data_IF_422036966037
#
_entry.id   IF_422036966037
#
_cell.length_a   1.000
_cell.length_b   1.000
_cell.length_c   1.000
_cell.angle_alpha   90.00
_cell.angle_beta   90.00
_cell.angle_gamma   90.00
#
_symmetry.space_group_name_H-M   'P 1'
#
loop_
_entity.id
_entity.type
_entity.pdbx_description
1 polymer ?
#
# COMPACT_ATOMS: atom_id res chain seq x y z
N UNK A 1 -30.07 -3.50 20.15
CA UNK A 1 -28.78 -2.46 20.82
C UNK A 1 -27.62 -2.47 20.14
N UNK A 2 -26.87 -3.07 20.02
CA UNK A 2 -25.72 -3.36 19.14
C UNK A 2 -25.70 -3.26 17.84
N UNK A 3 -26.97 -4.06 17.09
CA UNK A 3 -26.62 -3.71 16.05
C UNK A 3 -27.18 -2.06 15.31
N UNK A 4 -27.71 -1.49 16.18
CA UNK A 4 -28.16 -0.18 15.92
C UNK A 4 -26.98 1.09 15.81
N UNK A 5 -25.91 0.55 17.06
CA UNK A 5 -24.73 1.17 16.74
C UNK A 5 -23.69 0.85 15.38
N UNK A 6 -23.78 -0.29 15.52
CA UNK A 6 -22.68 -0.77 14.23
C UNK A 6 -23.37 -0.15 13.03
N UNK A 7 -24.67 -0.19 12.69
CA UNK A 7 -25.66 0.43 11.68
C UNK A 7 -25.07 1.96 11.46
N UNK A 8 -24.79 2.54 12.41
CA UNK A 8 -24.09 4.43 12.59
C UNK A 8 -23.15 4.23 12.28
N UNK A 9 -22.39 3.22 13.13
CA UNK A 9 -20.76 3.76 12.25
C UNK A 9 -20.62 3.33 11.12
N UNK A 10 -21.40 2.28 10.82
CA UNK A 10 -20.70 1.89 9.37
C UNK A 10 -21.69 2.52 8.30
N UNK A 11 -22.46 3.51 8.53
CA UNK A 11 -23.17 4.59 7.64
C UNK A 11 -22.53 6.07 7.55
N UNK A 12 -21.86 6.08 8.93
CA UNK A 12 -21.03 7.44 8.90
C UNK A 12 -19.49 6.98 8.39
N UNK A 13 -19.36 5.92 8.63
CA UNK A 13 -18.16 5.45 7.82
C UNK A 13 -18.29 5.46 6.29
N UNK A 14 -19.49 4.91 5.82
CA UNK A 14 -19.78 4.73 4.15
C UNK A 14 -19.91 6.39 3.83
N UNK A 15 -20.03 7.53 4.70
CA UNK A 15 -20.26 9.07 3.87
C UNK A 15 -18.85 9.34 3.42
N UNK A 16 -18.75 10.05 2.25
CA UNK A 16 -17.06 10.62 2.12
C UNK A 16 -16.86 11.94 2.62
N UNK A 17 -18.04 12.45 3.66
CA UNK A 17 -18.05 13.60 4.33
C UNK A 17 -17.63 13.95 5.82
N UNK A 18 -17.22 12.28 6.28
CA UNK A 18 -17.27 12.57 7.47
C UNK A 18 -16.07 13.75 8.03
N UNK A 19 -15.85 14.16 9.09
CA UNK A 19 -15.04 15.28 9.57
C UNK A 19 -14.26 14.28 10.68
N UNK A 20 -12.73 14.76 10.76
CA UNK A 20 -11.76 14.03 11.88
C UNK A 20 -12.84 14.04 13.74
N UNK A 21 -13.56 15.13 14.20
CA UNK A 21 -13.85 14.87 15.36
C UNK A 21 -14.89 13.23 15.04
N UNK A 22 -15.77 13.12 13.52
CA UNK A 22 -16.83 11.93 14.01
C UNK A 22 -15.59 10.81 13.64
N UNK A 23 -14.65 10.50 12.36
CA UNK A 23 -13.68 9.72 12.57
C UNK A 23 -13.04 8.69 14.03
N UNK A 24 -12.77 10.16 14.85
CA UNK A 24 -11.91 9.56 16.05
C UNK A 24 -13.26 8.89 17.03
N UNK A 25 -14.10 9.67 17.08
CA UNK A 25 -15.60 8.70 17.39
C UNK A 25 -15.60 8.21 17.33
N UNK A 26 -15.90 7.74 15.69
CA UNK A 26 -15.85 6.21 15.36
C UNK A 26 -15.35 5.42 15.88
N UNK A 27 -13.47 6.01 15.59
CA UNK A 27 -12.49 4.90 16.17
C UNK A 27 -12.74 4.91 17.86
N UNK A 28 -13.30 5.38 18.91
CA UNK A 28 -13.65 4.98 20.07
C UNK A 28 -14.80 4.25 20.22
N UNK A 29 -15.56 4.34 19.23
CA UNK A 29 -16.60 3.54 19.52
C UNK A 29 -16.33 1.74 19.08
N UNK A 30 -15.58 2.16 18.21
CA UNK A 30 -15.08 0.31 17.68
C UNK A 30 -14.08 -0.17 18.64
N UNK A 31 -13.54 0.32 19.02
CA UNK A 31 -12.35 -0.31 20.57
C UNK A 31 -13.32 -0.45 21.30
N UNK A 32 -14.14 0.69 21.93
CA UNK A 32 -15.17 0.06 22.69
C UNK A 32 -16.25 -1.38 23.14
N UNK A 33 -16.15 -1.39 21.76
CA UNK A 33 -17.23 -2.31 20.99
C UNK A 33 -16.79 -3.11 20.96
N UNK A 34 -15.69 -3.47 20.39
CA UNK A 34 -14.32 -4.77 20.09
C UNK A 34 -14.47 -5.03 18.76
N UNK A 35 -15.24 -3.68 17.63
CA UNK A 35 -15.79 -3.91 16.08
C UNK A 35 -14.44 -4.30 15.71
N UNK A 36 -13.15 -4.04 15.79
CA UNK A 36 -11.85 -4.07 15.11
C UNK A 36 -12.17 -5.32 14.06
N UNK A 37 -12.24 -6.39 14.51
CA UNK A 37 -12.50 -7.55 13.83
C UNK A 37 -12.68 -7.66 12.81
N UNK A 38 -14.06 -6.95 12.73
CA UNK A 38 -14.50 -6.49 11.63
C UNK A 38 -13.75 -5.67 10.21
N UNK A 39 -13.37 -6.57 9.63
CA UNK A 39 -12.40 -6.11 8.54
C UNK A 39 -12.89 -4.97 7.45
N UNK A 40 -14.58 -4.81 7.17
CA UNK A 40 -14.86 -3.38 6.60
C UNK A 40 -15.21 -2.90 7.43
N UNK A 41 -15.24 -2.68 8.53
CA UNK A 41 -15.31 -1.30 9.55
C UNK A 41 -14.02 -1.08 9.25
N UNK A 42 -12.97 -1.68 9.71
CA UNK A 42 -11.46 -1.27 10.05
C UNK A 42 -10.85 -0.87 8.55
N UNK A 43 -11.44 -1.31 7.62
CA UNK A 43 -11.24 -0.59 6.03
C UNK A 43 -11.38 0.52 5.86
N UNK A 44 -12.61 1.06 6.20
CA UNK A 44 -13.38 2.12 6.24
C UNK A 44 -13.08 2.93 6.58
N UNK A 45 -12.48 3.42 8.24
CA UNK A 45 -12.47 3.86 9.12
C UNK A 45 -10.81 3.86 8.50
N UNK A 46 -9.87 3.19 8.53
CA UNK A 46 -8.39 3.54 7.69
C UNK A 46 -8.38 4.55 6.70
N UNK A 47 -9.07 4.02 5.69
CA UNK A 47 -9.24 4.82 4.61
C UNK A 47 -9.79 6.27 4.94
N UNK A 48 -10.45 6.50 5.99
CA UNK A 48 -10.80 8.15 6.48
C UNK A 48 -9.73 8.52 7.06
N UNK A 49 -8.81 8.10 7.53
CA UNK A 49 -7.64 8.31 8.37
C UNK A 49 -6.30 8.65 7.19
N UNK A 50 -6.43 7.92 6.21
CA UNK A 50 -5.74 7.63 5.29
C UNK A 50 -5.91 8.88 4.39
N UNK A 51 -7.08 9.38 4.14
CA UNK A 51 -7.31 10.58 2.89
C UNK A 51 -7.85 12.01 4.03
N UNK A 52 -7.79 12.21 5.24
CA UNK A 52 -7.12 13.33 6.27
C UNK A 52 -6.16 13.77 6.51
N UNK A 53 -5.25 12.58 5.97
CA UNK A 53 -3.96 12.98 5.84
C UNK A 53 -3.35 12.83 7.65
N UNK A 54 -4.03 11.68 8.54
CA UNK A 54 -3.33 12.16 10.07
C UNK A 54 -2.36 10.86 10.54
N UNK A 55 -1.68 10.90 9.66
CA UNK A 55 -0.54 10.16 9.13
C UNK A 55 0.44 8.96 10.58
N UNK A 56 0.69 9.54 11.50
CA UNK A 56 1.29 9.09 13.02
C UNK A 56 0.42 7.81 13.50
N UNK A 57 -1.06 8.71 13.16
CA UNK A 57 -1.82 7.23 13.45
C UNK A 57 -2.27 6.34 12.97
N UNK A 58 -2.84 6.67 11.50
CA UNK A 58 -2.43 5.21 10.51
C UNK A 58 -1.50 4.49 10.74
N UNK A 59 -0.16 4.38 10.55
CA UNK A 59 0.55 2.98 11.33
C UNK A 59 -0.08 2.39 12.30
N UNK A 60 0.20 2.82 13.17
CA UNK A 60 -0.55 2.37 14.62
C UNK A 60 -1.66 1.60 14.56
N UNK A 61 -2.70 2.20 13.45
CA UNK A 61 -4.09 1.65 13.71
C UNK A 61 -4.15 0.34 12.62
N UNK A 62 -3.18 0.70 11.11
CA UNK A 62 -3.39 -0.50 10.65
C UNK A 62 -2.44 -1.55 11.52
N UNK A 63 -1.60 -1.67 11.95
CA UNK A 63 -0.83 -2.93 13.09
C UNK A 63 -1.90 -2.96 14.26
N UNK A 64 -2.87 -1.86 14.90
CA UNK A 64 -3.47 -2.68 16.39
C UNK A 64 -5.01 -3.44 15.69
N UNK A 65 -5.44 -2.56 14.42
CA UNK A 65 -6.83 -3.22 14.04
C UNK A 65 -6.72 -3.92 12.89
N UNK A 66 -5.33 -4.59 12.35
CA UNK A 66 -5.39 -5.65 11.04
C UNK A 66 -5.08 -6.98 11.77
N UNK A 67 -5.08 -7.70 12.80
CA UNK A 67 -5.34 -9.22 13.00
C UNK A 67 -4.64 -9.76 11.78
N UNK A 68 -5.93 -9.65 10.82
CA UNK A 68 -6.01 -10.23 9.83
C UNK A 68 -6.48 -9.75 8.18
N UNK A 69 -5.81 -8.98 8.02
CA UNK A 69 -5.94 -8.03 6.52
C UNK A 69 -6.06 -8.74 5.87
N UNK A 70 -7.62 -8.75 4.28
CA UNK A 70 -7.53 -8.63 3.53
C UNK A 70 -6.91 -8.27 2.53
N UNK A 71 -6.35 -8.92 1.22
CA UNK A 71 -6.29 -8.49 0.00
C UNK A 71 -6.98 -6.76 -0.30
N UNK A 72 -8.40 -7.07 -0.15
CA UNK A 72 -8.91 -5.43 -0.66
C UNK A 72 -8.69 -4.48 0.53
N UNK A 73 -8.47 -5.46 1.65
CA UNK A 73 -8.28 -4.11 2.71
C UNK A 73 -7.36 -3.18 2.38
N UNK A 74 -5.83 -3.82 2.14
CA UNK A 74 -4.79 -3.47 1.72
C UNK A 74 -4.62 -2.39 0.48
N UNK A 75 -5.52 -3.36 -0.63
CA UNK A 75 -5.75 -1.88 -1.29
C UNK A 75 -6.24 -0.62 -1.75
N UNK A 76 -7.26 -0.57 -0.49
CA UNK A 76 -8.03 0.76 -0.64
C UNK A 76 -6.88 1.78 0.41
N UNK A 77 -6.22 0.88 1.34
CA UNK A 77 -5.39 2.34 1.90
C UNK A 77 -3.97 2.17 1.50
N UNK A 78 -3.77 1.34 0.43
CA UNK A 78 -2.28 1.83 -0.33
C UNK A 78 -2.96 2.77 -1.25
N UNK A 79 -4.43 2.57 -1.84
CA UNK A 79 -4.44 3.82 -2.70
C UNK A 79 -4.72 4.86 -2.18
N UNK A 80 -5.16 5.40 -0.79
CA UNK A 80 -5.13 6.59 -0.08
C UNK A 80 -4.26 7.01 0.08
N UNK A 81 -2.70 6.08 0.44
CA UNK A 81 -1.94 6.48 0.43
C UNK A 81 -0.99 6.99 -0.76
N UNK A 82 -0.98 6.29 -1.63
CA UNK A 82 -0.85 6.91 -3.28
C UNK A 82 -1.23 8.25 -3.59
N UNK A 83 -2.41 8.38 -3.40
CA UNK A 83 -3.03 9.64 -3.51
C UNK A 83 -2.55 10.69 -2.93
N UNK A 84 -2.52 9.97 -1.79
CA UNK A 84 -1.83 11.72 -0.47
C UNK A 84 -0.70 11.58 -0.81
N UNK A 85 0.61 10.71 -1.74
CA UNK A 85 2.01 11.07 -1.40
C UNK A 85 2.86 10.82 -0.59
N UNK A 86 2.56 10.06 0.43
CA UNK A 86 3.15 9.23 1.08
C UNK A 86 3.68 8.08 0.88
N UNK A 87 5.03 8.42 0.03
CA UNK A 87 5.45 6.87 -0.41
C UNK A 87 6.32 6.42 0.72
N UNK A 88 6.29 6.82 1.79
CA UNK A 88 7.07 5.71 3.23
C UNK A 88 5.96 4.99 3.52
N UNK A 89 5.13 5.23 3.80
CA UNK A 89 3.92 4.32 4.95
C UNK A 89 3.60 3.72 3.36
N UNK A 90 3.49 3.78 2.29
CA UNK A 90 3.04 3.18 0.90
C UNK A 90 3.84 1.98 1.05
N UNK A 91 5.86 2.03 1.00
CA UNK A 91 6.58 1.21 1.30
C UNK A 91 6.49 0.00 2.38
N UNK A 92 5.99 0.62 3.54
CA UNK A 92 6.30 -0.13 4.77
C UNK A 92 4.36 -0.92 4.73
N UNK A 93 3.83 -0.90 3.83
CA UNK A 93 2.43 -1.36 3.68
C UNK A 93 2.77 -2.34 2.66
N UNK A 94 3.78 -2.29 1.83
CA UNK A 94 3.92 -3.41 1.03
C UNK A 94 5.03 -4.07 2.01
N UNK A 95 5.88 -3.93 2.29
CA UNK A 95 6.63 -4.78 3.30
C UNK A 95 5.44 -6.09 3.77
N UNK A 96 4.49 -4.90 4.73
CA UNK A 96 3.74 -6.02 5.78
C UNK A 96 2.62 -7.07 4.69
N UNK A 97 2.64 -6.44 3.70
CA UNK A 97 1.61 -7.34 2.80
C UNK A 97 2.94 -8.55 2.66
N UNK A 98 3.86 -8.29 2.05
CA UNK A 98 5.11 -9.47 1.88
C UNK A 98 5.04 -9.98 2.80
N UNK A 99 4.89 -10.12 4.02
CA UNK A 99 4.91 -10.65 5.73
C UNK A 99 4.01 -11.58 5.76
N UNK A 100 2.69 -11.14 5.55
CA UNK A 100 1.59 -11.57 5.74
C UNK A 100 1.33 -12.85 4.38
N UNK A 101 2.34 -12.38 3.68
CA UNK A 101 2.29 -14.20 2.36
C UNK A 101 0.62 -13.26 1.47
N UNK A 102 0.63 -11.79 1.52
CA UNK A 102 -0.50 -11.32 0.74
C UNK A 102 0.24 -10.89 -0.70
N UNK A 103 -0.12 -11.46 -1.52
CA UNK A 103 0.51 -11.34 -3.42
C UNK A 103 -0.28 -9.60 -3.89
N UNK A 104 0.72 -8.81 -4.22
CA UNK A 104 0.98 -7.70 -4.44
C UNK A 104 -0.51 -7.92 -6.31
N UNK A 105 -1.51 -7.52 -6.55
CA UNK A 105 -2.06 -7.53 -7.75
C UNK A 105 -0.67 -6.74 -8.69
N UNK A 106 -1.45 -7.00 -9.94
CA UNK A 106 -0.43 -6.13 -11.12
C UNK A 106 -0.76 -4.50 -11.10
N UNK A 107 -2.27 -4.03 -9.90
CA UNK A 107 -2.31 -2.81 -10.06
C UNK A 107 -1.87 -1.84 -8.90
N UNK A 108 -0.83 -2.33 -7.60
CA UNK A 108 -0.48 -2.32 -6.45
C UNK A 108 0.84 -2.19 -6.92
N UNK A 109 1.31 -3.15 -7.86
CA UNK A 109 3.06 -2.72 -7.81
C UNK A 109 3.82 -2.18 -8.74
N UNK A 110 2.89 -1.26 -9.47
CA UNK A 110 3.46 0.24 -10.26
C UNK A 110 3.23 1.04 -9.13
N UNK A 111 2.22 1.25 -8.41
CA UNK A 111 2.34 2.33 -6.95
C UNK A 111 3.39 1.99 -6.29
N UNK A 112 3.54 0.63 -5.62
CA UNK A 112 4.59 0.85 -4.86
C UNK A 112 5.90 1.20 -5.60
N UNK A 113 6.70 0.28 -6.71
CA UNK A 113 7.40 1.07 -7.22
C UNK A 113 7.57 2.25 -7.66
N UNK A 114 6.58 3.30 -8.16
CA UNK A 114 7.10 4.71 -8.30
C UNK A 114 7.10 5.25 -6.46
N UNK A 115 6.65 4.70 -5.71
CA UNK A 115 7.06 5.31 -4.19
C UNK A 115 8.11 4.99 -3.77
N UNK A 116 9.10 3.74 -4.49
CA UNK A 116 10.20 3.58 -4.34
C UNK A 116 11.25 4.19 -5.09
N UNK A 117 10.66 5.51 -6.49
CA UNK A 117 11.37 5.64 -6.91
C UNK A 117 11.38 7.17 -6.20
N UNK A 118 10.45 7.33 -5.49
CA UNK A 118 10.32 9.15 -5.17
C UNK A 118 10.87 8.81 -4.25
N UNK A 119 10.91 8.28 -3.32
CA UNK A 119 12.31 8.39 -2.31
C UNK A 119 13.39 7.52 -2.57
N UNK A 120 13.62 7.52 -3.58
CA UNK A 120 15.12 7.13 -3.87
C UNK A 120 15.75 5.56 -3.23
N UNK A 121 14.51 5.00 -2.44
CA UNK A 121 14.96 3.83 -1.79
C UNK A 121 15.86 2.78 -2.80
N UNK A 122 17.16 2.34 -1.86
CA UNK A 122 17.73 1.67 -2.79
C UNK A 122 17.15 0.09 -2.20
N UNK A 123 17.01 -0.54 -0.92
CA UNK A 123 16.78 -1.54 -0.11
C UNK A 123 15.19 -2.42 -1.14
N UNK A 124 14.54 -1.51 -1.07
CA UNK A 124 13.24 -1.98 -1.58
C UNK A 124 13.34 -2.70 -3.32
N UNK A 125 14.19 -1.53 -3.94
CA UNK A 125 14.20 -1.73 -5.27
C UNK A 125 14.72 -2.99 -5.69
N UNK A 126 15.68 -3.90 -5.24
CA UNK A 126 15.83 -5.17 -5.42
C UNK A 126 14.86 -5.98 -5.29
N UNK A 127 14.03 -5.88 -4.30
CA UNK A 127 13.03 -6.83 -3.91
C UNK A 127 11.63 -6.51 -4.95
N UNK A 128 11.68 -5.01 -5.36
CA UNK A 128 10.57 -5.13 -6.43
C UNK A 128 11.17 -5.73 -7.59
N UNK A 129 11.91 -5.55 -8.01
CA UNK A 129 13.00 -6.31 -9.23
C UNK A 129 12.37 -7.59 -9.07
N UNK A 130 13.23 -8.51 -8.02
CA UNK A 130 12.86 -9.62 -7.52
C UNK A 130 11.71 -10.16 -7.91
N UNK A 131 10.83 -9.53 -7.05
CA UNK A 131 8.87 -10.13 -7.37
C UNK A 131 8.91 -9.91 -8.48
N UNK A 132 9.51 -9.00 -9.31
CA UNK A 132 8.36 -8.78 -10.67
C UNK A 132 8.75 -9.76 -11.59
N UNK A 133 10.38 -10.63 -11.85
CA UNK A 133 10.65 -11.70 -11.99
C UNK A 133 9.93 -12.96 -11.84
N UNK A 134 9.91 -13.17 -10.43
CA UNK A 134 9.59 -14.21 -9.53
C UNK A 134 7.58 -14.54 -10.09
N UNK A 135 7.16 -13.21 -10.21
CA UNK A 135 5.82 -13.36 -10.27
C UNK A 135 4.92 -13.00 -12.16
N UNK A 136 6.04 -13.16 -13.01
CA UNK A 136 6.21 -13.11 -14.51
C UNK A 136 5.55 -11.74 -14.88
N UNK A 137 5.43 -10.27 -13.64
CA UNK A 137 5.44 -9.37 -14.35
C UNK A 137 6.47 -8.45 -15.34
N UNK A 138 7.39 -9.23 -15.40
CA UNK A 138 8.88 -8.75 -16.14
C UNK A 138 8.05 -8.53 -17.69
N UNK A 139 7.37 -9.26 -18.35
CA UNK A 139 7.01 -9.19 -19.63
C UNK A 139 5.44 -7.80 -19.64
N UNK A 140 5.13 -7.22 -18.33
CA UNK A 140 4.30 -6.19 -18.62
C UNK A 140 5.03 -5.20 -18.99
N UNK A 141 4.92 -4.46 -19.94
CA UNK A 141 5.15 -3.43 -20.30
C UNK A 141 4.77 -1.92 -19.56
N UNK A 142 3.77 -2.06 -19.22
CA UNK A 142 3.54 -0.51 -17.73
C UNK A 142 4.58 -1.23 -16.09
N UNK A 143 4.68 -2.56 -16.15
CA UNK A 143 5.59 -2.35 -14.95
C UNK A 143 7.05 -2.69 -15.36
N UNK A 144 7.77 -3.02 -16.25
CA UNK A 144 9.13 -2.86 -16.86
C UNK A 144 9.55 -1.76 -16.62
N UNK A 145 8.33 -0.85 -17.64
CA UNK A 145 8.74 0.41 -17.65
C UNK A 145 8.72 1.78 -16.20
N UNK A 146 8.19 1.03 -15.20
CA UNK A 146 7.91 1.47 -14.17
C UNK A 146 9.45 1.39 -13.12
N UNK A 147 9.45 -0.38 -13.56
CA UNK A 147 10.98 -0.77 -12.65
C UNK A 147 12.29 0.34 -13.40
N UNK A 148 12.28 0.73 -14.91
CA UNK A 148 13.29 1.59 -15.28
C UNK A 148 13.49 3.03 -14.84
N UNK A 149 11.82 3.32 -14.87
CA UNK A 149 11.91 4.71 -14.33
C UNK A 149 12.28 4.95 -12.44
N UNK A 150 12.04 3.64 -11.71
CA UNK A 150 12.43 2.91 -10.55
C UNK A 150 14.17 3.22 -10.48
N UNK A 151 14.80 2.41 -11.43
CA UNK A 151 16.53 2.68 -11.45
C UNK A 151 17.02 4.01 -11.98
N UNK A 152 16.85 4.95 -13.12
CA UNK A 152 17.19 5.98 -13.30
C UNK A 152 16.97 7.03 -12.32
N UNK A 153 15.78 7.19 -11.48
CA UNK A 153 15.51 8.04 -10.32
C UNK A 153 16.27 7.61 -9.14
N UNK A 154 16.82 6.69 -8.93
CA UNK A 154 17.98 6.15 -7.84
C UNK A 154 19.40 5.89 -7.77
N UNK A 155 19.46 6.03 -9.42
CA UNK A 155 20.70 5.82 -9.70
C UNK A 155 22.01 7.14 -9.49
N UNK A 156 22.72 7.45 -7.99
CA UNK A 156 23.76 7.58 -8.31
C UNK A 156 24.47 7.11 -9.61
N UNK A 157 24.55 7.61 -10.63
CA UNK A 157 25.29 7.14 -11.84
C UNK A 157 26.76 6.32 -11.29
N UNK A 158 26.99 5.36 -11.23
CA UNK A 158 28.35 4.21 -11.10
C UNK A 158 27.61 2.94 -10.04
N UNK A 159 26.34 2.70 -10.26
CA UNK A 159 27.01 1.33 -9.58
C UNK A 159 26.06 -0.06 -10.20
N UNK A 160 26.74 -0.95 -9.01
CA UNK A 160 26.08 -2.71 -9.72
C UNK A 160 25.08 -3.10 -10.20
N UNK A 161 24.02 -1.61 -9.95
CA UNK A 161 22.93 -1.63 -10.16
C UNK A 161 22.52 -1.63 -11.54
N UNK A 162 22.97 -0.78 -12.18
CA UNK A 162 23.02 -0.75 -13.67
C UNK A 162 23.33 -2.17 -14.31
N UNK A 163 24.31 -2.96 -14.06
CA UNK A 163 24.47 -4.00 -14.50
C UNK A 163 23.30 -4.92 -14.15
N UNK A 164 22.26 -4.86 -13.13
CA UNK A 164 21.22 -5.81 -13.16
C UNK A 164 19.69 -5.93 -13.97
N UNK A 165 20.50 -4.30 -14.17
CA UNK A 165 19.33 -3.23 -15.04
C UNK A 165 19.24 -3.50 -16.75
N UNK A 166 20.64 -3.96 -17.11
CA UNK A 166 20.99 -3.99 -18.57
C UNK A 166 20.82 -5.60 -18.43
N UNK A 167 20.86 -6.23 -17.52
CA UNK A 167 20.41 -7.77 -17.60
C UNK A 167 19.05 -8.05 -17.58
N UNK A 168 18.23 -7.26 -17.09
CA UNK A 168 17.11 -7.45 -16.91
C UNK A 168 16.17 -6.85 -18.42
N UNK A 169 16.70 -5.83 -19.02
CA UNK A 169 16.49 -5.67 -20.53
C UNK A 169 16.72 -6.49 -21.32
N UNK A 170 18.03 -7.49 -21.48
CA UNK A 170 18.46 -8.30 -21.88
C UNK A 170 17.74 -9.53 -22.28
N UNK A 171 16.75 -9.76 -20.96
CA UNK A 171 15.98 -10.53 -20.83
C UNK A 171 14.62 -10.29 -20.73
N UNK A 172 14.22 -9.13 -21.46
CA UNK A 172 12.67 -8.80 -21.69
C UNK A 172 13.09 -8.99 -23.43
N UNK A 173 14.39 -8.36 -24.03
CA UNK A 173 14.67 -8.57 -25.13
C UNK A 173 14.82 -9.82 -26.13
N UNK A 174 14.85 -11.16 -25.11
CA UNK A 174 15.07 -12.43 -25.74
C UNK A 174 13.97 -12.89 -25.05
N UNK A 175 12.74 -12.19 -25.12
CA UNK A 175 11.36 -13.04 -24.80
C UNK A 175 10.17 -12.51 -26.08
N UNK A 176 10.63 -11.94 -27.21
CA UNK A 176 10.11 -11.47 -28.36
C UNK A 176 10.68 -12.57 -29.58
#
# INVERSE_FOLDING_TARGET
MFNGIYNIISQCLSSSTITFSHARQSHAHILKLELYDDTYIATRLLSHYANNLYFSQVTNLVLHFFSNPTLPSFTTILNAFVRSHEYDVVLCLFSLMGHKGLALDGFLLPSAIKACAALQALKPRLQFHGYAFASGYALNSILASSLVHMYLKCDSIGDVMSGYFIRFLGLISYSF
#
